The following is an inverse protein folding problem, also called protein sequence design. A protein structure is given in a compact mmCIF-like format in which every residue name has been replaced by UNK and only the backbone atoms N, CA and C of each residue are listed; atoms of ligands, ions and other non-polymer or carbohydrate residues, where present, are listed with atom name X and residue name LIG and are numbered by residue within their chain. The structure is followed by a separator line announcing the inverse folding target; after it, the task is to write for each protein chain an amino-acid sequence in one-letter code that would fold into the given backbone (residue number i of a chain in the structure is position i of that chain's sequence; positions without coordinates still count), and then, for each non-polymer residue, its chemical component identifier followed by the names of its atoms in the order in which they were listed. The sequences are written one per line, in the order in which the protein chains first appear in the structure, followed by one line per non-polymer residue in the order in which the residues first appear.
data_IF_564688951521
#
_entry.id   IF_564688951521
#
_cell.length_a   1.000
_cell.length_b   1.000
_cell.length_c   1.000
_cell.angle_alpha   90.00
_cell.angle_beta   90.00
_cell.angle_gamma   90.00
#
_symmetry.space_group_name_H-M   'P 1'
#
loop_
_entity.id
_entity.type
_entity.pdbx_description
1 polymer ?
#
# COMPACT_ATOMS: atom_id res chain seq x y z
N UNK A 1 9.81 3.71 -4.93
CA UNK A 1 8.54 2.54 -4.48
C UNK A 1 7.76 3.03 -5.34
N UNK A 2 7.26 1.05 -5.38
CA UNK A 2 5.88 1.31 -6.67
C UNK A 2 4.75 2.18 -5.71
N UNK A 3 3.98 2.76 -7.01
CA UNK A 3 2.48 3.17 -6.41
C UNK A 3 1.75 2.07 -7.62
N UNK A 4 0.34 1.97 -6.68
CA UNK A 4 -0.51 1.03 -7.50
C UNK A 4 -1.12 1.94 -7.87
N UNK A 5 -1.89 1.97 -9.04
CA UNK A 5 -2.76 2.82 -9.53
C UNK A 5 -4.22 1.95 -10.71
N UNK A 6 -3.42 0.71 -10.65
CA UNK A 6 -5.17 -0.42 -10.82
C UNK A 6 -4.78 -1.76 -10.51
N UNK A 7 -5.89 -2.51 -11.15
CA UNK A 7 -5.86 -4.13 -10.50
C UNK A 7 -4.25 -4.82 -11.25
N UNK A 8 -4.29 -4.68 -12.38
CA UNK A 8 -3.23 -4.85 -13.55
C UNK A 8 -2.17 -4.72 -13.29
N UNK A 9 -1.35 -3.45 -12.42
CA UNK A 9 -0.40 -3.31 -11.41
C UNK A 9 -0.38 -3.91 -10.26
N UNK A 10 -1.44 -4.26 -9.67
CA UNK A 10 -1.57 -5.16 -8.49
C UNK A 10 -1.09 -5.89 -8.35
N UNK A 11 -1.49 -6.64 -9.91
CA UNK A 11 -1.38 -8.08 -10.32
C UNK A 11 0.34 -8.00 -10.50
N UNK A 12 0.61 -7.61 -10.95
CA UNK A 12 2.26 -7.58 -11.54
C UNK A 12 2.84 -7.57 -10.38
N UNK A 13 2.83 -6.81 -9.06
CA UNK A 13 3.52 -6.75 -8.14
C UNK A 13 2.94 -7.93 -7.51
N UNK A 14 2.02 -8.49 -7.27
CA UNK A 14 2.05 -9.65 -6.60
C UNK A 14 2.79 -10.97 -7.50
N UNK A 15 2.58 -11.23 -8.62
CA UNK A 15 3.93 -11.91 -9.21
C UNK A 15 5.21 -11.92 -8.86
N UNK A 16 5.34 -10.84 -8.52
CA UNK A 16 6.79 -10.17 -7.99
C UNK A 16 7.33 -10.80 -6.40
N UNK A 17 6.04 -10.49 -6.03
CA UNK A 17 5.78 -11.01 -4.45
C UNK A 17 6.33 -12.35 -4.37
N UNK A 18 5.40 -13.30 -5.10
CA UNK A 18 5.24 -14.85 -5.14
C UNK A 18 7.07 -15.16 -5.31
N UNK A 19 7.49 -14.93 -5.35
CA UNK A 19 9.25 -15.53 -6.01
C UNK A 19 9.84 -14.44 -4.39
N UNK A 20 9.66 -13.99 -3.46
CA UNK A 20 9.99 -13.53 -2.32
C UNK A 20 9.47 -14.09 -1.26
N UNK A 21 10.17 -13.79 -0.21
CA UNK A 21 9.64 -15.05 1.21
C UNK A 21 8.53 -13.85 2.35
N UNK A 22 8.52 -12.36 1.63
CA UNK A 22 8.58 -11.56 2.68
C UNK A 22 6.28 -11.36 2.51
N UNK A 23 6.50 -11.46 3.59
CA UNK A 23 4.63 -11.57 4.03
C UNK A 23 4.05 -9.85 3.37
N UNK A 24 5.32 -8.77 3.61
CA UNK A 24 4.85 -7.18 3.39
C UNK A 24 5.63 -7.11 1.80
N UNK A 25 5.31 -6.07 1.18
CA UNK A 25 6.51 -5.28 0.80
C UNK A 25 6.23 -4.05 0.58
N UNK A 26 7.00 -2.76 1.36
CA UNK A 26 6.32 -1.40 0.92
C UNK A 26 6.21 -0.90 -0.27
N UNK A 27 5.24 -0.03 -0.38
CA UNK A 27 4.68 0.90 -1.48
C UNK A 27 5.01 2.20 -1.06
N UNK A 28 4.69 3.00 -2.46
CA UNK A 28 5.27 4.64 -2.00
C UNK A 28 4.01 5.36 -1.63
N UNK A 29 3.73 5.07 -0.90
CA UNK A 29 2.97 6.16 -0.35
C UNK A 29 3.26 5.82 1.21
N UNK A 30 2.97 6.73 2.38
CA UNK A 30 2.67 7.03 3.66
C UNK A 30 1.65 8.02 3.89
N UNK A 31 1.31 8.25 5.32
CA UNK A 31 0.48 9.08 5.59
C UNK A 31 1.53 9.80 7.58
N UNK A 32 2.67 9.85 7.33
CA UNK A 32 3.17 10.45 8.32
C UNK A 32 2.83 11.66 8.78
N UNK A 33 2.14 12.78 7.89
CA UNK A 33 1.92 13.96 8.21
C UNK A 33 0.46 14.16 8.70
N UNK A 34 -0.82 13.44 8.22
CA UNK A 34 -1.97 13.20 8.84
C UNK A 34 -2.33 11.93 8.57
N UNK A 35 -2.21 11.19 9.83
CA UNK A 35 -2.76 9.51 10.08
C UNK A 35 -4.48 9.54 9.22
N UNK A 36 -3.85 8.09 8.49
CA UNK A 36 -5.28 8.28 7.40
C UNK A 36 -5.37 8.66 6.16
N UNK A 37 -4.25 9.85 6.11
CA UNK A 37 -4.12 10.19 4.24
C UNK A 37 -2.88 9.96 3.84
N UNK A 38 -3.12 8.52 3.25
CA UNK A 38 -1.75 8.80 2.47
C UNK A 38 -1.46 9.65 1.54
N UNK A 39 -0.01 9.87 1.24
CA UNK A 39 0.23 10.61 0.14
C UNK A 39 1.29 9.66 -0.32
N UNK A 40 1.53 9.24 -1.57
CA UNK A 40 2.34 8.74 -2.60
C UNK A 40 4.01 9.48 -2.56
N UNK A 41 4.36 9.11 -3.11
CA UNK A 41 6.25 9.26 -3.21
C UNK A 41 5.88 10.60 -4.05
N UNK A 42 4.93 10.96 -5.18
CA UNK A 42 5.11 12.12 -6.05
C UNK A 42 4.22 13.45 -5.59
N UNK A 43 3.79 12.93 -4.20
CA UNK A 43 2.91 14.60 -3.36
C UNK A 43 2.13 14.26 -3.80
N UNK A 44 1.45 13.32 -4.24
CA UNK A 44 -0.27 13.17 -4.81
C UNK A 44 -1.19 12.32 -3.84
N UNK A 45 -2.11 12.17 -3.67
CA UNK A 45 -2.94 11.92 -2.67
C UNK A 45 -3.55 10.09 -3.09
N UNK A 46 -2.98 9.27 -2.23
CA UNK A 46 -3.38 7.72 -3.28
C UNK A 46 -4.54 7.47 -3.34
N UNK A 47 -5.81 7.86 -2.72
CA UNK A 47 -6.75 8.59 -3.69
C UNK A 47 -7.34 8.62 -5.14
N UNK A 48 -6.25 9.53 -5.18
CA UNK A 48 -6.36 9.98 -6.99
C UNK A 48 -5.60 8.85 -7.56
N UNK A 49 -5.38 8.06 -7.06
CA UNK A 49 -4.72 6.53 -7.63
C UNK A 49 -5.63 6.11 -8.32
N UNK A 50 -6.70 6.12 -8.32
CA UNK A 50 -7.97 4.88 -8.45
C UNK A 50 -7.66 3.66 -8.00
N UNK A 51 -7.06 3.59 -7.04
CA UNK A 51 -6.20 1.97 -6.45
C UNK A 51 -6.64 2.00 -4.88
N UNK A 52 -7.99 1.10 -3.99
CA UNK A 52 -8.23 1.30 -2.91
C UNK A 52 -8.51 -0.20 -2.39
N UNK A 53 -7.80 -0.73 -2.38
CA UNK A 53 -8.04 -2.72 -1.88
C UNK A 53 -7.69 -2.77 -0.57
N UNK A 54 -7.98 -2.32 0.53
CA UNK A 54 -7.79 -2.61 1.45
C UNK A 54 -8.12 -3.90 2.56
N UNK A 55 -7.32 -4.23 3.52
CA UNK A 55 -7.35 -5.15 3.82
C UNK A 55 -8.08 -5.19 4.92
N UNK A 56 -9.36 -5.67 5.11
CA UNK A 56 -10.56 -5.98 6.28
C UNK A 56 -9.72 -5.00 7.78
N UNK A 57 -10.55 -4.33 7.76
CA UNK A 57 -10.12 -3.36 9.31
C UNK A 57 -8.98 -2.11 8.96
N UNK A 58 -8.26 -2.17 7.62
CA UNK A 58 -6.70 -1.50 7.22
C UNK A 58 -7.36 -0.36 6.87
N UNK A 59 -7.24 1.26 7.00
CA UNK A 59 -6.04 1.17 7.39
C UNK A 59 -6.48 1.65 9.09
N UNK A 60 -5.53 0.69 10.24
CA UNK A 60 -5.78 0.83 11.40
C UNK A 60 -4.51 1.70 12.31
N UNK A 61 -3.42 1.88 11.89
CA UNK A 61 -2.18 2.20 12.61
C UNK A 61 -2.05 1.61 13.52
N UNK A 62 -1.71 0.43 13.54
CA UNK A 62 -1.66 -0.93 14.51
C UNK A 62 0.02 -0.76 15.65
N UNK A 63 -0.83 -0.17 16.77
CA UNK A 63 0.01 0.25 18.06
C UNK A 63 0.55 1.95 17.40
N UNK A 64 -0.33 2.65 16.74
CA UNK A 64 0.36 3.85 16.71
C UNK A 64 2.19 3.45 15.70
N UNK A 65 2.25 2.75 15.07
CA UNK A 65 3.23 2.29 14.19
C UNK A 65 3.69 2.06 12.90
N UNK A 66 2.03 2.38 12.12
CA UNK A 66 2.16 1.76 11.09
C UNK A 66 2.33 2.96 10.05
N UNK A 67 3.16 3.82 9.32
CA UNK A 67 3.29 5.37 8.75
C UNK A 67 3.46 4.81 6.97
N UNK A 68 3.54 3.73 6.81
CA UNK A 68 4.14 3.40 5.71
C UNK A 68 3.46 2.42 4.55
N UNK A 69 2.49 2.46 3.53
CA UNK A 69 1.84 1.70 2.76
C UNK A 69 2.68 0.44 2.20
N UNK A 70 1.91 -1.16 3.10
CA UNK A 70 2.32 -2.35 2.05
C UNK A 70 1.24 -2.97 1.93
N UNK A 71 2.10 -3.76 0.79
CA UNK A 71 0.84 -4.38 0.11
C UNK A 71 1.12 -5.77 1.04
N UNK A 72 0.20 -6.44 0.75
CA UNK A 72 0.44 -7.99 1.90
C UNK A 72 0.05 -9.37 0.71
N UNK A 73 0.38 -10.24 0.79
CA UNK A 73 0.33 -11.43 -0.68
C UNK A 73 -0.81 -11.78 -1.00
N UNK A 74 -2.22 -11.18 -0.26
CA UNK A 74 -2.91 -11.95 -0.89
C UNK A 74 -3.52 -10.49 -1.58
N UNK A 75 -3.13 -9.49 -1.82
CA UNK A 75 -3.36 -8.30 -2.99
C UNK A 75 -4.12 -7.19 -2.03
N UNK A 76 -3.94 -7.11 -0.59
CA UNK A 76 -4.84 -6.49 0.03
C UNK A 76 -3.64 -5.28 0.87
N UNK A 77 -3.89 -3.82 0.75
CA UNK A 77 -2.85 -2.99 1.42
C UNK A 77 -3.15 -3.63 3.00
N UNK A 78 -2.21 -3.14 3.78
CA UNK A 78 -1.74 -2.67 4.75
C UNK A 78 -1.56 -1.44 4.84
#
# INVERSE_FOLDING_TARGET
LAIINSEEEAMCLLELFTVNLDDYGLLGAHDTEIDGEFMTVKGEPLKESGYANWAVGEPNNFSNDEDCLALRRNGQLN
#
